data_IF_500031057975
#
_entry.id   IF_500031057975
#
_cell.length_a   1.000
_cell.length_b   1.000
_cell.length_c   1.000
_cell.angle_alpha   90.00
_cell.angle_beta   90.00
_cell.angle_gamma   90.00
#
_symmetry.space_group_name_H-M   'P 1'
#
loop_
_entity.id
_entity.type
_entity.pdbx_description
1 polymer ?
#
# COMPACT_ATOMS: atom_id res chain seq x y z
N UNK A 1 -10.75 -20.23 -17.42
CA UNK A 1 -11.75 -19.82 -16.16
C UNK A 1 -13.61 -19.60 -16.58
N UNK A 2 -14.13 -20.37 -15.31
CA UNK A 2 -15.31 -19.89 -15.57
C UNK A 2 -15.67 -18.20 -15.23
N UNK A 3 -16.18 -17.43 -16.30
CA UNK A 3 -16.47 -16.60 -15.69
C UNK A 3 -17.04 -15.35 -14.77
N UNK A 4 -16.39 -14.87 -13.66
CA UNK A 4 -16.92 -14.16 -12.86
C UNK A 4 -17.06 -13.06 -13.09
N UNK A 5 -18.52 -12.72 -11.93
CA UNK A 5 -18.95 -11.67 -11.96
C UNK A 5 -19.17 -10.79 -11.24
N UNK A 6 -18.72 -11.57 -9.86
CA UNK A 6 -18.20 -10.21 -8.62
C UNK A 6 -17.58 -10.23 -7.59
N UNK A 7 -16.62 -9.93 -7.14
CA UNK A 7 -15.50 -9.65 -6.26
C UNK A 7 -15.82 -9.37 -4.70
N UNK A 8 -15.43 -10.49 -3.93
CA UNK A 8 -15.60 -9.99 -2.27
C UNK A 8 -14.47 -10.23 -1.71
N UNK A 9 -14.13 -9.43 -0.43
CA UNK A 9 -12.54 -9.88 0.29
C UNK A 9 -13.27 -10.97 0.98
N UNK A 10 -11.63 -12.49 1.24
CA UNK A 10 -12.44 -13.42 2.34
C UNK A 10 -12.05 -12.92 3.62
N UNK A 11 -13.21 -13.18 4.33
CA UNK A 11 -13.01 -12.83 5.91
C UNK A 11 -11.85 -14.18 6.45
N UNK A 12 -11.15 -13.33 7.51
CA UNK A 12 -10.12 -14.13 8.07
C UNK A 12 -10.72 -13.76 9.72
N UNK A 13 -10.49 -14.83 10.74
CA UNK A 13 -11.09 -14.18 12.01
C UNK A 13 -9.57 -13.97 12.39
N UNK A 14 -8.22 -14.65 11.82
CA UNK A 14 -6.99 -14.28 12.27
C UNK A 14 -6.37 -13.04 11.94
N UNK A 15 -6.60 -12.31 11.05
CA UNK A 15 -6.28 -10.99 10.44
C UNK A 15 -6.80 -10.11 10.24
N UNK A 16 -6.80 -8.91 10.96
CA UNK A 16 -7.42 -7.76 11.50
C UNK A 16 -7.19 -6.68 9.83
N UNK A 17 -6.72 -7.24 9.15
CA UNK A 17 -6.33 -6.57 7.56
C UNK A 17 -6.73 -6.92 6.57
N UNK A 18 -8.40 -7.80 6.64
CA UNK A 18 -8.77 -8.01 5.59
C UNK A 18 -10.32 -7.17 5.46
N UNK A 19 -10.51 -7.08 3.99
CA UNK A 19 -11.58 -5.90 3.89
C UNK A 19 -12.70 -6.71 4.00
N UNK A 20 -13.35 -6.24 5.62
CA UNK A 20 -15.10 -6.32 5.44
C UNK A 20 -15.91 -5.07 5.38
N UNK A 21 -16.91 -5.25 4.96
CA UNK A 21 -17.92 -4.16 4.36
C UNK A 21 -17.71 -3.31 5.44
N UNK A 22 -18.26 -3.56 6.86
CA UNK A 22 -17.68 -2.97 8.03
C UNK A 22 -16.76 -1.94 8.44
N UNK A 23 -15.72 -2.72 7.46
CA UNK A 23 -14.62 -1.58 7.66
C UNK A 23 -13.59 -0.68 6.49
N UNK A 24 -13.64 0.89 6.69
CA UNK A 24 -13.11 1.47 5.97
C UNK A 24 -11.22 1.26 5.70
N UNK A 25 -10.88 0.91 4.80
CA UNK A 25 -9.42 0.87 4.39
C UNK A 25 -8.61 2.08 3.93
N UNK A 26 -8.09 2.89 5.15
CA UNK A 26 -7.49 4.07 4.71
C UNK A 26 -5.92 3.87 4.36
N UNK A 27 -5.76 4.03 2.93
CA UNK A 27 -4.35 4.23 2.67
C UNK A 27 -3.77 5.75 3.00
N UNK A 28 -2.78 6.05 3.60
CA UNK A 28 -1.98 7.81 3.95
C UNK A 28 -1.21 7.59 3.89
N UNK A 29 -0.72 8.23 2.49
CA UNK A 29 0.81 9.09 2.12
C UNK A 29 0.80 10.03 3.52
N UNK A 30 1.20 10.02 4.43
CA UNK A 30 1.53 10.75 5.86
C UNK A 30 2.50 12.21 4.91
N UNK A 31 3.11 12.30 4.01
CA UNK A 31 4.29 13.15 3.57
C UNK A 31 5.14 12.34 2.92
N UNK A 32 6.01 13.12 2.04
CA UNK A 32 7.13 12.98 0.72
C UNK A 32 8.36 12.85 1.77
N UNK A 33 8.71 13.28 2.68
CA UNK A 33 9.85 13.50 3.14
C UNK A 33 10.51 11.97 3.81
N UNK A 34 11.47 12.12 3.04
CA UNK A 34 12.09 10.62 3.37
C UNK A 34 13.72 11.44 3.76
N UNK A 35 14.36 9.88 4.98
CA UNK A 35 15.36 10.24 5.21
C UNK A 35 16.47 9.19 4.22
N UNK A 36 15.79 8.69 3.70
CA UNK A 36 16.70 7.40 2.38
C UNK A 36 16.31 8.18 0.73
N UNK A 37 17.26 7.74 -0.13
CA UNK A 37 16.81 8.24 -1.69
C UNK A 37 17.53 7.18 -2.59
N UNK A 38 16.23 6.06 -2.26
CA UNK A 38 16.02 4.64 -3.19
C UNK A 38 16.12 5.13 -4.57
N UNK A 39 16.56 4.46 -5.03
CA UNK A 39 17.03 4.90 -6.73
C UNK A 39 15.54 4.30 -7.59
N UNK A 40 14.67 3.37 -6.78
CA UNK A 40 13.26 3.19 -7.54
C UNK A 40 12.11 4.02 -6.98
N UNK A 41 12.61 4.54 -5.87
CA UNK A 41 11.02 5.06 -5.14
C UNK A 41 10.60 6.10 -6.07
N UNK A 42 9.44 6.41 -6.58
CA UNK A 42 8.90 7.47 -6.96
C UNK A 42 8.67 8.48 -6.29
N UNK A 43 9.42 9.36 -7.44
CA UNK A 43 9.46 11.02 -6.75
C UNK A 43 8.26 11.80 -6.29
N UNK A 44 7.25 11.62 -6.63
CA UNK A 44 5.64 11.36 -6.68
C UNK A 44 5.26 11.27 -4.85
N UNK A 45 5.93 10.07 -4.03
CA UNK A 45 5.47 9.96 -2.69
C UNK A 45 7.06 10.12 -1.92
N UNK A 46 8.54 10.96 -2.30
CA UNK A 46 9.53 10.57 -1.49
C UNK A 46 10.41 11.80 -2.44
N UNK A 47 10.79 12.46 -1.16
CA UNK A 47 11.60 13.31 -1.36
C UNK A 47 12.26 14.00 -0.03
N UNK A 48 13.67 15.06 0.25
CA UNK A 48 14.25 14.81 1.64
C UNK A 48 13.74 16.57 2.18
N UNK A 49 13.05 17.23 1.40
CA UNK A 49 12.88 18.57 1.81
C UNK A 49 11.46 19.32 1.58
N UNK A 50 10.29 18.33 1.44
CA UNK A 50 8.99 18.43 1.41
C UNK A 50 8.82 18.90 3.26
N UNK A 51 7.70 19.77 3.43
CA UNK A 51 7.43 20.33 4.98
C UNK A 51 6.37 18.86 5.13
N UNK A 52 6.28 18.26 6.27
CA UNK A 52 5.09 17.39 7.06
C UNK A 52 4.09 18.06 6.91
N UNK A 53 2.99 17.18 7.15
CA UNK A 53 1.93 17.48 7.21
C UNK A 53 1.55 17.65 8.80
N UNK A 54 0.57 19.18 8.59
CA UNK A 54 -0.04 19.82 9.93
C UNK A 54 -0.36 18.71 10.93
N UNK A 55 0.13 18.59 12.18
CA UNK A 55 -0.22 18.25 13.09
C UNK A 55 -1.60 18.14 13.38
N UNK A 56 -2.73 19.41 13.48
CA UNK A 56 -3.73 19.83 13.39
C UNK A 56 -4.74 19.49 12.44
N UNK A 57 -4.44 19.43 11.12
CA UNK A 57 -5.36 19.08 10.11
C UNK A 57 -5.20 17.34 10.37
N UNK A 58 -3.78 16.48 10.49
CA UNK A 58 -4.11 15.38 10.81
C UNK A 58 -5.25 15.14 11.47
N UNK A 59 -5.24 15.19 13.47
CA UNK A 59 -6.01 15.30 14.00
C UNK A 59 -7.46 15.49 13.56
N UNK A 60 -7.88 16.97 12.93
CA UNK A 60 -9.30 17.23 12.24
C UNK A 60 -10.04 15.97 11.62
N UNK A 61 -8.61 15.40 10.30
CA UNK A 61 -8.88 14.31 9.23
C UNK A 61 -9.77 13.26 10.25
N UNK A 62 -8.65 12.83 11.17
CA UNK A 62 -9.49 11.75 12.12
C UNK A 62 -10.61 11.46 12.72
N UNK A 63 -10.58 12.92 13.00
CA UNK A 63 -12.10 12.92 14.06
C UNK A 63 -13.22 13.19 12.78
N UNK A 64 -12.98 13.15 11.48
CA UNK A 64 -14.01 13.59 10.74
C UNK A 64 -14.49 12.07 10.38
N UNK A 65 -13.17 11.07 9.95
CA UNK A 65 -13.21 9.78 10.04
C UNK A 65 -14.03 9.22 10.61
N UNK A 66 -13.65 9.13 11.67
CA UNK A 66 -14.28 8.53 13.52
C UNK A 66 -15.59 8.90 13.30
N UNK A 67 -16.09 9.98 13.05
CA UNK A 67 -17.44 10.58 13.29
C UNK A 67 -18.32 9.81 11.99
N UNK A 68 -17.44 10.17 10.45
CA UNK A 68 -18.38 9.59 9.23
C UNK A 68 -18.68 7.68 9.71
N UNK A 69 -17.54 6.83 10.86
CA UNK A 69 -17.31 5.52 11.16
C UNK A 69 -18.96 5.46 11.88
N UNK A 70 -18.94 6.62 12.93
CA UNK A 70 -19.83 6.38 13.71
C UNK A 70 -21.43 6.76 13.09
N UNK A 71 -21.87 7.83 12.44
CA UNK A 71 -22.61 7.52 11.62
C UNK A 71 -22.94 6.60 10.77
N UNK A 72 -22.14 5.42 10.11
CA UNK A 72 -22.35 4.54 9.41
C UNK A 72 -22.33 3.39 10.14
N UNK A 73 -22.68 3.20 11.36
CA UNK A 73 -22.25 2.03 11.95
C UNK A 73 -20.80 0.85 11.37
N UNK A 74 -19.74 1.78 10.78
CA UNK A 74 -18.48 1.07 10.54
C UNK A 74 -17.27 1.04 11.37
N UNK A 75 -16.73 0.63 11.42
CA UNK A 75 -15.37 0.97 11.67
C UNK A 75 -13.92 1.53 10.40
N UNK A 76 -12.71 1.74 10.77
CA UNK A 76 -11.60 1.87 10.07
C UNK A 76 -10.39 1.11 10.54
N UNK A 77 -9.63 0.82 9.34
CA UNK A 77 -8.34 0.89 8.98
C UNK A 77 -7.46 1.65 8.53
N UNK A 78 -6.32 2.39 9.31
CA UNK A 78 -5.30 3.19 8.79
C UNK A 78 -4.09 2.29 8.76
N UNK A 79 -3.42 2.88 7.01
CA UNK A 79 -2.02 2.29 7.02
C UNK A 79 -1.35 3.61 6.59
N UNK A 80 -0.89 3.81 7.31
CA UNK A 80 0.46 5.07 7.27
C UNK A 80 1.22 4.71 6.39
N UNK A 81 1.70 5.21 5.29
CA UNK A 81 3.14 4.90 4.74
C UNK A 81 3.50 6.90 3.64
N UNK A 82 4.37 6.42 3.05
CA UNK A 82 4.81 7.87 2.44
C UNK A 82 5.73 7.93 1.78
N UNK A 83 7.10 9.07 2.36
CA UNK A 83 8.61 8.62 2.81
C UNK A 83 8.87 8.11 3.63
N UNK A 84 9.28 8.82 4.74
CA UNK A 84 9.51 7.71 6.23
C UNK A 84 8.56 8.02 7.30
N UNK A 85 7.79 7.72 7.23
CA UNK A 85 6.50 8.22 8.65
C UNK A 85 7.14 8.50 9.77
N UNK A 86 8.17 7.86 10.42
CA UNK A 86 8.86 8.38 11.76
C UNK A 86 9.65 9.71 11.49
N UNK A 87 10.05 10.20 10.58
CA UNK A 87 10.34 11.32 10.12
C UNK A 87 10.07 12.49 10.68
N UNK A 88 8.17 12.07 10.58
CA UNK A 88 7.69 13.35 11.37
C UNK A 88 7.90 13.40 12.79
N UNK A 89 7.99 14.95 13.41
CA UNK A 89 8.03 15.08 14.76
C UNK A 89 7.19 14.95 15.56
N UNK A 90 5.79 14.46 15.34
CA UNK A 90 4.65 14.68 15.94
C UNK A 90 4.01 12.71 15.78
N UNK A 91 5.20 11.89 14.40
CA UNK A 91 4.50 10.81 14.64
C UNK A 91 3.64 9.40 15.74
N UNK A 92 4.71 9.91 17.29
CA UNK A 92 4.29 9.00 18.13
C UNK A 92 2.71 9.65 18.60
N UNK A 93 2.52 10.87 18.68
CA UNK A 93 1.34 11.69 18.95
C UNK A 93 0.23 11.68 18.18
N UNK A 94 0.35 11.29 16.63
CA UNK A 94 -0.70 10.53 15.68
C UNK A 94 -0.99 9.62 15.92
N UNK A 95 0.24 8.80 15.87
CA UNK A 95 -0.09 7.25 16.30
C UNK A 95 -1.36 7.07 17.77
N UNK A 96 -0.66 7.30 18.58
CA UNK A 96 -1.60 7.38 20.14
C UNK A 96 -3.06 8.06 19.68
N UNK A 97 -2.99 9.26 18.70
CA UNK A 97 -4.63 10.06 18.84
C UNK A 97 -5.65 9.06 17.68
N UNK A 98 -4.52 8.03 16.47
CA UNK A 98 -5.52 7.51 15.67
C UNK A 98 -6.00 6.14 16.46
N UNK A 99 -4.98 5.50 17.23
CA UNK A 99 -5.39 4.32 17.98
C UNK A 99 -6.62 4.71 19.12
N UNK A 100 -6.64 5.95 19.80
CA UNK A 100 -8.05 6.45 20.56
C UNK A 100 -8.76 6.32 20.12
N UNK A 101 -9.32 6.30 19.27
CA UNK A 101 -10.58 6.43 18.67
C UNK A 101 -11.64 5.09 18.36
N UNK A 102 -12.32 5.36 18.80
CA UNK A 102 -13.57 3.67 18.97
C UNK A 102 -13.74 3.49 18.22
N UNK A 103 -13.72 3.61 16.88
CA UNK A 103 -13.66 3.08 15.14
C UNK A 103 -12.64 2.75 14.56
N UNK A 104 -11.47 3.06 15.75
CA UNK A 104 -9.92 2.33 14.99
C UNK A 104 -10.15 0.68 14.83
N UNK A 105 -10.28 0.18 14.21
CA UNK A 105 -10.17 -1.08 14.27
C UNK A 105 -8.64 -1.76 14.20
N UNK A 106 -8.01 -0.97 12.85
CA UNK A 106 -6.58 -1.33 13.11
C UNK A 106 -5.95 -0.14 12.91
N UNK A 107 -4.04 -0.14 13.09
CA UNK A 107 -2.93 0.85 13.30
C UNK A 107 -2.03 0.19 12.22
N UNK A 108 -1.75 0.49 11.07
CA UNK A 108 0.02 -0.04 10.74
C UNK A 108 0.97 0.86 9.93
N UNK A 109 1.57 0.73 10.00
CA UNK A 109 2.73 1.63 9.70
C UNK A 109 3.43 1.14 9.11
N UNK A 110 4.24 1.83 7.76
CA UNK A 110 5.34 1.02 7.39
C UNK A 110 6.42 2.47 7.28
N UNK A 111 7.63 1.39 7.59
CA UNK A 111 8.77 2.65 7.76
C UNK A 111 9.79 1.73 6.80
N UNK A 112 10.71 2.34 7.07
CA UNK A 112 12.23 2.02 6.19
C UNK A 112 13.00 1.49 7.51
N UNK A 113 13.00 1.57 8.62
CA UNK A 113 13.47 0.89 9.70
C UNK A 113 15.18 1.91 10.05
N UNK A 114 15.29 2.89 9.36
CA UNK A 114 16.53 3.72 9.90
C UNK A 114 16.25 4.23 11.19
N UNK A 115 15.04 4.55 11.75
CA UNK A 115 15.10 5.33 12.65
C UNK A 115 15.51 4.80 14.35
N UNK A 116 16.00 5.00 15.32
CA UNK A 116 16.53 4.09 16.82
C UNK A 116 15.17 3.12 17.05
N UNK A 117 15.79 1.84 17.29
CA UNK A 117 14.88 1.13 18.16
C UNK A 117 13.77 1.39 19.05
N UNK A 118 14.14 2.50 19.77
CA UNK A 118 13.24 2.95 20.74
C UNK A 118 12.04 3.59 20.46
N UNK A 119 12.77 4.31 19.27
CA UNK A 119 11.31 4.56 18.49
C UNK A 119 9.95 4.12 18.38
N UNK A 120 10.40 3.05 17.35
CA UNK A 120 9.47 1.69 16.81
C UNK A 120 9.15 1.19 18.56
N UNK A 121 10.01 0.25 19.39
CA UNK A 121 9.26 -0.11 21.03
C UNK A 121 7.93 0.54 20.80
N UNK A 122 8.30 2.14 21.23
CA UNK A 122 7.60 3.33 21.42
C UNK A 122 5.94 3.00 20.84
N UNK A 123 6.37 3.36 19.32
CA UNK A 123 5.24 2.92 18.39
C UNK A 123 4.11 1.78 18.57
N UNK A 124 4.67 0.38 19.09
CA UNK A 124 4.15 -0.57 19.19
C UNK A 124 3.31 -0.81 20.53
N UNK A 125 2.86 0.72 21.10
CA UNK A 125 1.72 0.41 22.09
C UNK A 125 0.57 0.48 21.34
N UNK A 126 0.79 1.37 20.02
CA UNK A 126 -0.51 1.69 19.08
C UNK A 126 -0.93 1.30 17.89
N UNK A 127 0.26 0.77 17.33
CA UNK A 127 0.09 0.01 16.13
C UNK A 127 -0.50 -1.24 16.12
N UNK A 128 -0.68 -1.80 15.02
CA UNK A 128 -1.24 -3.26 15.43
C UNK A 128 -0.63 -3.98 14.57
N UNK A 129 0.12 -3.19 13.68
CA UNK A 129 1.13 -4.15 12.60
C UNK A 129 2.29 -2.92 12.29
N UNK A 130 3.52 -3.70 12.55
CA UNK A 130 4.26 -2.50 12.55
C UNK A 130 5.10 -3.38 10.83
N UNK A 131 5.18 -2.63 9.60
CA UNK A 131 6.02 -2.71 8.84
C UNK A 131 7.08 -2.71 8.45
N UNK A 132 8.29 -3.42 8.28
CA UNK A 132 9.63 -2.66 7.56
C UNK A 132 10.04 -2.91 6.44
N UNK A 133 10.10 -1.73 5.67
CA UNK A 133 10.71 -2.14 4.42
C UNK A 133 11.90 -1.86 4.43
N UNK A 134 12.98 -3.40 4.05
CA UNK A 134 14.10 -3.42 4.49
C UNK A 134 14.55 -3.16 2.65
N UNK A 135 15.66 -1.60 2.60
CA UNK A 135 15.72 -1.41 1.36
C UNK A 135 17.46 -1.86 1.42
N UNK A 136 17.85 -2.30 0.86
CA UNK A 136 19.62 -2.73 0.42
C UNK A 136 20.78 -1.53 0.11
N UNK A 137 20.20 -0.74 -1.05
CA UNK A 137 20.79 0.15 -1.53
C UNK A 137 21.23 1.47 -0.48
N UNK A 138 21.35 1.72 0.51
CA UNK A 138 21.65 2.18 1.54
C UNK A 138 23.33 1.73 2.38
N UNK A 139 23.11 0.79 2.09
CA UNK A 139 24.64 -0.23 2.14
C UNK A 139 24.88 -1.52 3.61
N UNK A 140 25.72 -2.19 3.30
CA UNK A 140 25.65 -3.22 4.11
C UNK A 140 25.39 -2.77 5.77
N UNK A 141 26.10 -1.30 6.27
CA UNK A 141 26.21 -1.13 7.42
C UNK A 141 24.55 -0.65 8.23
N UNK A 142 23.70 -0.38 7.35
CA UNK A 142 22.50 0.42 7.85
C UNK A 142 22.15 -0.96 7.59
N UNK A 143 21.48 -2.23 6.36
CA UNK A 143 21.31 -3.29 6.02
C UNK A 143 21.14 -4.21 7.40
N UNK A 144 22.71 -4.28 8.07
CA UNK A 144 22.87 -4.82 9.45
C UNK A 144 22.31 -4.35 10.22
N UNK A 145 22.20 -3.14 10.74
CA UNK A 145 21.60 -2.64 11.68
C UNK A 145 20.14 -2.83 11.77
N UNK A 146 19.60 -2.21 10.71
CA UNK A 146 18.14 -2.66 10.44
C UNK A 146 17.59 -4.35 10.68
N UNK A 147 18.58 -4.97 10.38
CA UNK A 147 18.30 -6.34 10.63
C UNK A 147 18.21 -6.86 12.09
N UNK A 148 19.22 -6.22 12.58
CA UNK A 148 19.19 -6.49 13.86
C UNK A 148 18.34 -5.59 14.85
N UNK A 149 17.86 -4.69 14.71
CA UNK A 149 16.27 -3.76 14.46
C UNK A 149 15.15 -5.03 15.09
N UNK A 150 14.62 -5.49 13.68
CA UNK A 150 14.03 -6.35 13.48
C UNK A 150 13.92 -7.18 13.78
N UNK A 151 15.07 -8.25 14.01
CA UNK A 151 15.57 -9.45 14.75
C UNK A 151 14.88 -8.97 16.64
N UNK A 152 15.33 -7.94 16.92
CA UNK A 152 14.85 -7.48 18.55
C UNK A 152 13.74 -7.05 18.25
N UNK A 153 13.02 -6.72 17.72
CA UNK A 153 11.30 -5.78 17.47
C UNK A 153 10.61 -7.19 17.35
N UNK A 154 10.77 -8.16 16.75
CA UNK A 154 10.22 -9.60 16.55
C UNK A 154 10.28 -10.11 17.97
N UNK A 155 11.12 -10.08 18.86
CA UNK A 155 10.56 -10.49 20.19
C UNK A 155 9.81 -9.94 21.45
N UNK A 156 9.08 -9.18 20.79
CA UNK A 156 8.18 -8.30 21.39
C UNK A 156 6.71 -8.87 21.45
N UNK A 157 6.30 -10.32 20.74
CA UNK A 157 5.13 -11.41 20.33
C UNK A 157 4.24 -9.52 19.90
N UNK A 158 4.85 -8.82 18.77
CA UNK A 158 3.29 -8.04 18.63
C UNK A 158 3.79 -8.41 16.71
N UNK A 159 3.14 -8.00 15.91
CA UNK A 159 2.88 -8.20 14.35
C UNK A 159 3.88 -7.00 13.83
N UNK A 160 5.02 -8.15 13.46
CA UNK A 160 6.25 -7.39 13.05
C UNK A 160 6.19 -7.95 11.08
N UNK A 161 6.04 -7.34 10.25
CA UNK A 161 6.41 -7.71 9.13
C UNK A 161 7.29 -7.02 8.64
N UNK A 162 8.22 -8.05 6.98
CA UNK A 162 9.20 -6.94 6.78
C UNK A 162 8.70 -7.69 5.14
N UNK A 163 8.95 -6.19 4.40
CA UNK A 163 9.39 -6.20 3.25
C UNK A 163 10.62 -6.37 2.77
N UNK A 164 10.90 -7.54 2.56
CA UNK A 164 12.96 -7.27 1.84
C UNK A 164 12.80 -7.15 0.48
N UNK A 165 13.05 -5.88 0.20
CA UNK A 165 12.86 -5.41 -1.13
C UNK A 165 13.78 -5.70 -1.88
N UNK A 166 13.60 -6.96 -2.89
CA UNK A 166 14.43 -7.65 -3.95
C UNK A 166 15.11 -6.53 -4.65
N UNK A 167 16.13 -5.75 -4.07
CA UNK A 167 17.15 -4.79 -5.34
C UNK A 167 18.37 -5.50 -6.16
N UNK A 168 17.61 -5.53 -7.46
CA UNK A 168 19.07 -6.23 -8.51
C UNK A 168 20.57 -5.66 -7.97
N UNK A 169 21.31 -6.90 -8.28
CA UNK A 169 22.58 -6.92 -8.03
C UNK A 169 23.24 -7.08 -6.64
N UNK A 170 21.65 -7.08 -5.73
CA UNK A 170 22.24 -7.36 -4.21
C UNK A 170 21.74 -8.86 -3.78
N UNK A 171 21.19 -9.69 -4.78
CA UNK A 171 20.59 -10.67 -4.23
C UNK A 171 21.53 -12.05 -3.70
N UNK A 172 22.22 -11.74 -3.61
CA UNK A 172 22.84 -12.87 -2.40
C UNK A 172 22.79 -12.12 -0.77
N UNK A 173 22.86 -10.59 -0.86
CA UNK A 173 22.27 -9.96 0.19
C UNK A 173 21.13 -10.34 0.64
N UNK A 174 20.30 -10.38 -0.36
CA UNK A 174 18.24 -10.89 -0.12
C UNK A 174 18.52 -12.05 0.44
N UNK A 175 19.21 -13.22 -0.27
CA UNK A 175 19.32 -14.49 0.27
C UNK A 175 19.73 -14.91 1.52
N UNK A 176 20.92 -14.00 2.03
CA UNK A 176 21.56 -14.29 2.88
C UNK A 176 20.80 -13.60 4.35
N UNK A 177 20.39 -12.47 4.14
CA UNK A 177 19.14 -11.73 4.71
C UNK A 177 17.94 -12.99 5.31
N UNK A 178 16.87 -13.00 3.77
CA UNK A 178 16.28 -13.85 4.43
C UNK A 178 16.38 -15.07 4.74
N UNK A 179 17.65 -15.88 4.90
CA UNK A 179 18.33 -16.71 5.60
C UNK A 179 18.24 -16.40 7.26
N UNK A 180 18.78 -15.34 7.63
CA UNK A 180 18.56 -14.66 9.52
C UNK A 180 17.40 -14.14 9.70
N UNK A 181 16.23 -14.25 8.60
CA UNK A 181 14.71 -13.83 9.11
C UNK A 181 14.23 -14.71 9.60
N UNK A 182 14.89 -16.58 8.66
CA UNK A 182 14.33 -17.41 8.85
C UNK A 182 14.72 -18.08 10.02
N UNK A 183 16.06 -18.20 10.19
CA UNK A 183 16.87 -18.32 11.68
C UNK A 183 16.20 -17.69 13.17
N UNK A 184 15.70 -16.30 12.83
CA UNK A 184 15.44 -15.47 13.58
C UNK A 184 13.54 -15.34 14.30
N UNK A 185 12.69 -16.73 13.18
CA UNK A 185 11.45 -16.60 13.08
C UNK A 185 10.71 -15.42 12.91
N UNK A 186 11.77 -14.41 12.03
CA UNK A 186 10.75 -12.93 11.71
C UNK A 186 10.11 -13.31 10.51
N UNK A 187 9.12 -13.43 10.72
CA UNK A 187 7.51 -13.08 8.97
C UNK A 187 8.12 -11.86 8.12
N UNK A 188 8.29 -12.49 6.63
CA UNK A 188 9.18 -11.22 6.01
C UNK A 188 8.29 -12.03 5.13
N UNK A 189 8.83 -11.36 3.42
CA UNK A 189 8.57 -11.39 2.02
C UNK A 189 9.05 -10.48 1.14
N UNK A 190 9.90 -11.37 0.15
CA UNK A 190 10.62 -10.78 -0.79
C UNK A 190 9.92 -10.20 -1.61
N UNK A 191 10.21 -8.59 -1.67
CA UNK A 191 9.11 -8.10 -2.74
C UNK A 191 9.61 -7.62 -3.89
N UNK A 192 9.04 -7.58 -5.17
CA UNK A 192 9.95 -7.33 -6.46
C UNK A 192 9.96 -6.22 -6.26
N UNK A 193 10.47 -5.27 -6.67
CA UNK A 193 10.68 -3.95 -7.18
C UNK A 193 10.22 -3.52 -8.58
N UNK A 194 9.19 -2.47 -8.74
CA UNK A 194 8.43 -2.24 -9.72
C UNK A 194 9.57 -1.13 -10.68
N UNK A 195 10.36 -1.25 -11.70
CA UNK A 195 11.27 -0.91 -12.26
C UNK A 195 10.46 0.73 -12.41
N UNK A 196 11.59 2.17 -12.34
CA UNK A 196 10.77 3.17 -12.55
C UNK A 196 10.72 3.37 -14.64
N UNK A 197 9.76 3.40 -14.93
CA UNK A 197 9.12 3.53 -16.08
C UNK A 197 10.31 4.80 -17.08
N UNK A 198 10.33 5.25 -18.30
CA UNK A 198 11.11 6.12 -19.24
C UNK A 198 11.14 7.68 -18.49
N UNK A 199 9.27 7.27 -18.07
CA UNK A 199 9.28 9.07 -17.60
C UNK A 199 9.63 9.23 -16.13
N UNK A 200 9.47 8.02 -15.63
CA UNK A 200 10.34 8.00 -14.14
C UNK A 200 11.70 8.53 -14.01
N UNK A 201 12.31 7.75 -14.90
CA UNK A 201 13.56 8.24 -15.24
C UNK A 201 14.20 9.33 -15.72
N UNK A 202 13.49 10.15 -16.22
CA UNK A 202 13.43 11.27 -16.38
C UNK A 202 13.20 11.98 -15.35
N UNK A 203 12.05 12.10 -14.82
CA UNK A 203 12.17 12.82 -12.92
C UNK A 203 12.92 12.14 -12.29
N UNK A 204 13.53 11.02 -12.12
CA UNK A 204 15.27 11.04 -11.12
C UNK A 204 16.34 11.40 -11.79
N UNK A 205 16.28 12.05 -13.06
CA UNK A 205 17.47 12.62 -13.39
C UNK A 205 17.22 13.84 -13.33
N UNK A 206 15.89 14.86 -13.20
CA UNK A 206 15.71 16.10 -12.37
C UNK A 206 15.74 16.09 -11.63
N UNK A 207 15.90 15.22 -10.42
CA UNK A 207 16.09 14.89 -8.97
C UNK A 207 18.03 15.38 -8.43
N UNK A 208 18.47 14.42 -9.20
CA UNK A 208 19.88 14.34 -9.17
C UNK A 208 20.38 16.24 -9.53
N UNK A 209 20.05 16.88 -10.61
CA UNK A 209 20.46 18.89 -11.11
C UNK A 209 19.73 18.96 -9.86
N UNK A 210 19.47 19.56 -8.92
CA UNK A 210 18.35 20.38 -7.79
C UNK A 210 17.41 21.08 -8.91
N UNK A 211 16.66 20.37 -9.82
CA UNK A 211 16.07 20.91 -10.54
C UNK A 211 14.28 20.71 -10.00
N UNK A 212 13.64 21.25 -9.27
CA UNK A 212 12.11 21.52 -9.19
C UNK A 212 11.05 19.85 -9.00
N UNK A 213 10.50 19.76 -7.59
CA UNK A 213 10.03 19.11 -7.51
C UNK A 213 8.86 19.53 -8.18
N UNK A 214 8.32 17.98 -8.71
CA UNK A 214 7.15 17.95 -9.48
C UNK A 214 5.86 18.82 -8.51
N UNK A 215 5.13 19.35 -8.89
CA UNK A 215 4.89 20.83 -8.63
C UNK A 215 3.08 20.50 -8.28
N UNK A 216 2.97 19.05 -8.76
CA UNK A 216 1.05 19.61 -7.79
C UNK A 216 0.54 18.17 -7.94
N UNK A 217 -0.26 17.55 -7.44
CA UNK A 217 -0.93 15.97 -6.90
C UNK A 217 -1.45 15.88 -8.77
N UNK A 218 -2.37 17.22 -9.08
CA UNK A 218 -2.63 16.62 -10.89
C UNK A 218 -2.15 16.15 -11.75
N UNK A 219 -0.57 16.57 -11.45
CA UNK A 219 0.47 15.65 -13.03
C UNK A 219 0.66 14.84 -12.10
N UNK A 220 0.83 14.55 -10.67
CA UNK A 220 0.93 12.51 -10.42
C UNK A 220 -0.19 11.75 -10.57
N UNK A 221 -1.51 12.68 -10.24
CA UNK A 221 -2.54 11.77 -10.85
C UNK A 221 -2.83 11.36 -12.27
N UNK A 222 -2.20 12.24 -13.32
CA UNK A 222 -2.17 11.97 -14.55
C UNK A 222 -1.15 11.04 -15.05
N UNK A 223 0.10 11.28 -14.45
CA UNK A 223 1.02 10.35 -14.55
C UNK A 223 0.69 8.75 -14.50
N UNK A 224 0.21 8.77 -12.85
CA UNK A 224 -0.40 7.46 -12.45
C UNK A 224 -1.41 6.98 -13.16
N UNK A 225 -1.94 7.81 -13.99
CA UNK A 225 -3.42 7.51 -14.93
C UNK A 225 -2.70 6.95 -16.07
N UNK A 226 -2.06 7.04 -16.96
CA UNK A 226 -0.67 7.21 -17.67
C UNK A 226 0.17 5.46 -17.74
N UNK A 227 0.62 5.46 -16.49
CA UNK A 227 1.21 4.79 -16.37
C UNK A 227 0.16 2.84 -16.34
N UNK A 228 -0.79 3.58 -16.19
CA UNK A 228 -2.04 2.20 -16.07
C UNK A 228 -2.50 2.05 -17.44
N UNK A 229 -2.00 2.49 -18.82
CA UNK A 229 -2.05 2.07 -20.08
C UNK A 229 -0.72 1.22 -20.46
N UNK A 230 0.19 0.98 -19.03
CA UNK A 230 0.69 -0.40 -19.88
C UNK A 230 0.41 -1.03 -19.93
N UNK A 231 -0.20 -2.23 -21.04
CA UNK A 231 -0.06 -3.40 -21.03
C UNK A 231 0.47 -4.85 -20.34
N UNK A 232 -0.39 -5.66 -19.60
CA UNK A 232 0.38 -6.37 -18.92
C UNK A 232 1.84 -6.97 -19.51
N UNK A 233 2.44 -7.32 -20.95
CA UNK A 233 3.17 -7.47 -22.00
C UNK A 233 4.70 -6.28 -21.55
N UNK A 234 3.90 -5.07 -21.65
CA UNK A 234 4.51 -4.07 -21.33
C UNK A 234 5.34 -4.45 -19.95
N UNK A 235 4.73 -4.24 -19.29
CA UNK A 235 5.30 -4.38 -17.53
C UNK A 235 6.47 -5.71 -17.73
N UNK A 236 5.81 -6.80 -18.06
CA UNK A 236 6.28 -7.84 -17.64
C UNK A 236 7.88 -8.06 -18.70
N UNK A 237 8.17 -7.06 -19.77
CA UNK A 237 9.01 -7.05 -20.43
C UNK A 237 9.98 -5.90 -19.59
N UNK A 238 9.57 -5.19 -19.10
CA UNK A 238 10.32 -3.98 -18.39
C UNK A 238 10.62 -4.76 -16.76
N UNK A 239 10.04 -5.74 -16.12
CA UNK A 239 10.69 -6.73 -15.18
C UNK A 239 11.76 -7.42 -15.65
N UNK A 240 11.77 -7.94 -17.05
CA UNK A 240 12.87 -8.82 -17.47
C UNK A 240 13.65 -8.04 -17.68
N UNK A 241 14.12 -6.63 -17.77
CA UNK A 241 14.89 -6.34 -18.35
C UNK A 241 15.91 -5.60 -17.27
N UNK A 242 14.75 -5.39 -15.78
CA UNK A 242 15.28 -4.83 -14.99
C UNK A 242 16.09 -6.04 -14.10
N UNK A 243 15.78 -7.15 -13.63
CA UNK A 243 16.19 -8.19 -13.18
C UNK A 243 17.09 -9.00 -14.34
N UNK A 244 18.18 -9.59 -13.68
CA UNK A 244 18.76 -10.83 -14.52
C UNK A 244 17.73 -11.84 -14.37
N UNK A 245 18.58 -13.12 -15.55
CA UNK A 245 17.53 -14.00 -15.81
C UNK A 245 17.54 -14.28 -14.73
N UNK A 246 18.56 -15.14 -13.78
CA UNK A 246 18.59 -16.02 -12.66
C UNK A 246 17.83 -15.05 -11.16
N UNK A 247 18.61 -13.81 -10.95
CA UNK A 247 17.53 -13.00 -10.17
C UNK A 247 16.10 -12.76 -10.57
N UNK A 248 15.66 -12.70 -11.78
CA UNK A 248 14.39 -13.30 -12.12
C UNK A 248 13.68 -14.58 -11.69
N UNK A 249 14.43 -15.49 -12.73
CA UNK A 249 13.91 -17.26 -11.84
C UNK A 249 13.98 -17.25 -10.38
N UNK A 250 14.79 -16.71 -9.43
CA UNK A 250 14.67 -16.59 -8.19
C UNK A 250 13.26 -16.21 -7.68
N UNK A 251 12.71 -14.68 -8.17
CA UNK A 251 11.76 -14.38 -7.64
C UNK A 251 10.66 -15.15 -7.92
N UNK A 252 10.61 -16.17 -9.43
CA UNK A 252 9.63 -16.67 -9.83
C UNK A 252 8.84 -18.26 -8.71
N UNK A 253 10.83 -18.18 -8.35
CA UNK A 253 10.46 -19.38 -7.38
C UNK A 253 9.65 -19.13 -6.06
N UNK A 254 9.79 -18.31 -5.82
CA UNK A 254 8.87 -17.62 -4.37
C UNK A 254 7.52 -17.24 -4.49
N UNK A 255 6.82 -17.27 -6.31
CA UNK A 255 5.70 -16.92 -6.02
C UNK A 255 4.72 -18.13 -5.14
N UNK A 256 3.51 -17.24 -4.53
CA UNK A 256 2.40 -18.16 -3.85
C UNK A 256 2.59 -18.06 -1.83
N UNK A 257 3.85 -17.66 -1.51
CA UNK A 257 3.40 -17.55 -0.31
C UNK A 257 2.41 -17.05 0.72
N UNK A 258 2.00 -16.31 0.12
CA UNK A 258 1.34 -14.80 0.68
C UNK A 258 -0.20 -15.73 0.77
N UNK A 259 -0.78 -16.17 2.16
CA UNK A 259 -2.25 -15.81 1.67
C UNK A 259 -3.54 -15.30 2.04
N UNK A 260 -2.91 -13.59 1.99
CA UNK A 260 -3.31 -12.54 2.88
C UNK A 260 -4.09 -11.95 1.62
N UNK A 261 -3.60 -11.89 0.37
CA UNK A 261 -4.30 -11.02 -0.59
C UNK A 261 -5.00 -12.33 -1.65
N UNK A 262 -5.85 -12.89 -0.63
CA UNK A 262 -7.09 -13.94 -1.21
C UNK A 262 -8.56 -13.55 -1.43
N UNK A 263 -9.05 -13.76 -2.39
CA UNK A 263 -10.20 -12.75 -2.66
C UNK A 263 -11.22 -14.19 -3.13
N UNK A 264 -12.75 -13.89 -2.99
CA UNK A 264 -13.60 -14.17 -3.64
C UNK A 264 -13.88 -13.74 -5.04
N UNK A 265 -13.93 -14.67 -5.87
CA UNK A 265 -14.38 -14.11 -7.36
C UNK A 265 -16.17 -15.19 -7.48
N UNK A 266 -16.74 -14.34 -7.01
CA UNK A 266 -18.44 -15.29 -7.47
C UNK A 266 -19.12 -14.91 -8.85
N UNK A 267 -18.99 -16.43 -8.97
CA UNK A 267 -20.08 -16.88 -10.48
C UNK A 267 -21.40 -16.37 -10.80
N UNK A 268 -21.51 -16.63 -11.90
CA UNK A 268 -23.64 -16.40 -11.79
C UNK A 268 -23.74 -17.57 -11.46
N UNK A 269 -23.87 -18.66 -10.96
CA UNK A 269 -24.27 -19.52 -10.26
C UNK A 269 -24.30 -19.43 -8.97
N UNK A 270 -23.42 -18.46 -8.28
CA UNK A 270 -23.46 -17.49 -6.59
C UNK A 270 -22.48 -18.87 -6.07
N UNK A 271 -22.03 -19.70 -7.00
CA UNK A 271 -20.60 -20.25 -6.34
C UNK A 271 -19.74 -19.22 -6.44
N UNK A 272 -18.46 -20.28 -5.91
CA UNK A 272 -17.10 -18.90 -5.62
C UNK A 272 -15.85 -19.68 -5.99
N UNK A 273 -14.91 -19.04 -6.63
CA UNK A 273 -13.57 -19.63 -6.16
C UNK A 273 -12.87 -18.37 -5.51
N UNK A 274 -11.90 -19.08 -4.62
CA UNK A 274 -10.81 -18.60 -3.76
C UNK A 274 -9.80 -18.44 -4.59
N UNK A 275 -8.81 -17.09 -4.50
CA UNK A 275 -8.09 -16.88 -5.32
C UNK A 275 -6.99 -15.34 -5.11
N UNK A 276 -5.65 -15.63 -5.40
CA UNK A 276 -4.90 -14.66 -5.11
C UNK A 276 -5.12 -13.77 -5.74
N UNK A 277 -4.70 -12.22 -5.11
CA UNK A 277 -4.41 -11.16 -6.14
C UNK A 277 -3.76 -10.99 -7.22
N UNK A 278 -2.47 -11.90 -7.01
CA UNK A 278 -1.30 -11.94 -8.43
C UNK A 278 -1.57 -13.07 -9.55
N UNK A 279 -2.59 -13.74 -9.05
CA UNK A 279 -3.21 -14.76 -10.18
C UNK A 279 -4.21 -14.09 -11.34
N UNK A 280 -5.28 -12.93 -10.28
CA UNK A 280 -5.78 -12.44 -11.57
C UNK A 280 -4.65 -10.99 -12.75
N UNK A 281 -3.50 -10.75 -12.03
CA UNK A 281 -2.92 -10.12 -13.11
C UNK A 281 -1.78 -11.03 -13.67
N UNK A 282 -1.29 -12.01 -13.04
CA UNK A 282 -1.13 -13.05 -14.23
C UNK A 282 -1.69 -13.55 -15.01
N UNK A 283 -2.84 -14.15 -15.31
CA UNK A 283 -4.01 -14.28 -16.07
C UNK A 283 -4.68 -13.16 -17.16
N UNK A 284 -4.54 -12.21 -16.54
CA UNK A 284 -4.21 -10.59 -16.88
C UNK A 284 -6.33 -10.12 -17.07
N UNK A 285 -6.71 -11.38 -16.12
CA UNK A 285 -8.22 -10.58 -15.68
C UNK A 285 -8.57 -9.67 -14.96
N UNK A 286 -7.54 -8.86 -14.65
CA UNK A 286 -7.59 -7.86 -13.46
C UNK A 286 -8.47 -6.68 -13.93
N UNK A 287 -9.28 -6.76 -15.29
CA UNK A 287 -9.67 -5.49 -15.44
C UNK A 287 -11.03 -5.40 -15.30
N UNK A 288 -11.69 -3.91 -14.55
CA UNK A 288 -12.83 -4.10 -14.17
C UNK A 288 -13.76 -2.57 -14.60
N UNK A 289 -13.28 -2.57 -15.65
CA UNK A 289 -13.73 -1.27 -16.56
C UNK A 289 -15.17 -0.97 -16.25
N UNK A 290 -16.18 -0.77 -16.27
CA UNK A 290 -17.63 -0.52 -16.44
C UNK A 290 -18.28 -1.47 -15.31
N UNK A 291 -17.54 -1.98 -14.52
CA UNK A 291 -17.97 -2.74 -13.08
C UNK A 291 -18.53 -1.44 -11.84
N UNK A 292 -19.14 -1.59 -11.55
CA UNK A 292 -19.77 -1.28 -10.24
C UNK A 292 -18.67 -1.55 -8.99
N UNK A 293 -18.14 -0.50 -8.51
CA UNK A 293 -17.01 -0.26 -7.78
C UNK A 293 -16.92 0.52 -6.42
N UNK A 294 -16.96 -0.45 -5.16
CA UNK A 294 -16.81 0.36 -3.76
C UNK A 294 -15.59 1.00 -2.99
N UNK A 295 -14.82 1.40 -4.01
CA UNK A 295 -13.51 2.55 -3.72
C UNK A 295 -14.57 3.95 -3.29
N UNK A 296 -14.00 4.28 -2.09
CA UNK A 296 -14.64 5.40 -1.66
C UNK A 296 -15.48 4.93 -0.56
N UNK A 297 -16.20 3.93 -0.71
CA UNK A 297 -16.98 3.18 0.58
C UNK A 297 -16.47 2.24 1.38
N UNK A 298 -15.60 1.54 0.69
CA UNK A 298 -14.89 0.12 1.58
C UNK A 298 -13.16 0.66 1.62
N UNK A 299 -13.11 1.55 0.82
CA UNK A 299 -11.31 2.41 1.00
C UNK A 299 -11.50 3.76 0.15
N UNK A 300 -10.38 4.26 0.89
CA UNK A 300 -10.16 5.79 0.49
C UNK A 300 -8.47 5.66 0.51
N UNK A 301 -7.91 7.11 -0.09
CA UNK A 301 -6.82 6.95 -0.38
C UNK A 301 -6.62 8.46 0.05
N UNK A 302 -5.49 8.70 1.14
CA UNK A 302 -4.77 10.34 1.09
C UNK A 302 -3.69 10.41 0.36
N UNK A 303 -3.37 10.81 -0.43
CA UNK A 303 -2.00 11.78 -1.01
C UNK A 303 -1.01 12.64 -0.50
N UNK A 304 -0.17 12.51 -0.52
CA UNK A 304 1.01 13.28 0.46
C UNK A 304 1.05 14.66 1.01
N UNK A 305 -0.17 15.40 0.05
CA UNK A 305 -0.27 16.70 0.04
C UNK A 305 -1.14 16.64 0.56
N UNK A 306 -2.37 15.80 1.14
CA UNK A 306 -3.65 15.92 1.85
C UNK A 306 -4.77 15.71 1.06
N UNK A 307 -4.65 15.59 -0.56
CA UNK A 307 -5.95 15.67 -1.08
C UNK A 307 -6.40 13.68 -1.09
N UNK A 308 -7.74 13.42 -1.23
CA UNK A 308 -8.15 12.52 -0.91
C UNK A 308 -9.03 11.99 -1.79
N UNK A 309 -8.84 10.89 -2.32
CA UNK A 309 -9.06 10.03 -3.02
C UNK A 309 -10.22 8.70 -3.08
N UNK A 310 -10.98 8.53 -3.99
CA UNK A 310 -11.56 6.90 -3.49
C UNK A 310 -10.78 5.74 -2.82
N UNK A 311 -9.56 5.46 -3.73
CA UNK A 311 -8.66 4.79 -3.63
C UNK A 311 -7.12 4.99 -4.50
N UNK A 312 -5.97 4.21 -4.11
CA UNK A 312 -4.64 4.54 -4.58
C UNK A 312 -5.36 3.77 -5.98
N UNK A 313 -6.37 3.60 -6.88
CA UNK A 313 -6.26 3.63 -8.02
C UNK A 313 -6.40 4.96 -8.91
N UNK A 314 -6.88 6.21 -7.93
CA UNK A 314 -7.24 7.95 -8.03
C UNK A 314 -8.03 7.67 -9.43
N UNK A 315 -9.25 6.82 -9.07
CA UNK A 315 -10.38 7.11 -10.15
C UNK A 315 -11.09 8.05 -9.83
N UNK A 316 -11.90 8.40 -10.78
CA UNK A 316 -12.46 9.91 -10.30
C UNK A 316 -12.32 11.09 -9.58
N UNK A 317 -13.12 12.08 -9.14
CA UNK A 317 -12.30 13.37 -8.74
C UNK A 317 -12.26 12.99 -7.66
N UNK A 318 -10.98 14.03 -6.90
CA UNK A 318 -10.77 13.95 -5.66
C UNK A 318 -11.98 14.10 -5.01
N UNK A 319 -12.28 13.44 -3.66
CA UNK A 319 -13.29 13.87 -2.45
C UNK A 319 -12.89 15.22 -1.95
N UNK A 320 -11.90 15.70 -1.68
CA UNK A 320 -11.53 16.79 -0.85
C UNK A 320 -10.03 16.76 -0.82
N UNK A 321 -9.61 17.45 0.50
CA UNK A 321 -8.69 17.62 1.10
C UNK A 321 -8.77 17.76 2.42
N UNK A 322 -7.48 17.15 3.57
CA UNK A 322 -8.01 16.71 4.77
C UNK A 322 -7.92 18.17 5.56
N UNK A 323 -7.03 19.15 4.38
CA UNK A 323 -6.91 20.51 4.75
C UNK A 323 -8.49 21.13 5.01
N UNK A 324 -9.58 20.84 4.33
CA UNK A 324 -10.80 21.30 3.99
C UNK A 324 -11.87 20.24 4.65
N UNK A 325 -13.14 20.52 4.34
CA UNK A 325 -14.14 19.73 4.66
C UNK A 325 -14.25 18.68 3.90
N UNK A 326 -14.39 17.06 3.93
CA UNK A 326 -14.56 16.01 3.04
C UNK A 326 -15.95 15.66 2.82
N UNK A 327 -16.03 15.09 1.50
CA UNK A 327 -17.20 14.22 1.28
C UNK A 327 -17.04 13.26 1.37
N UNK A 328 -17.90 12.29 2.00
CA UNK A 328 -17.53 10.67 1.82
C UNK A 328 -18.42 10.36 0.65
N UNK A 329 -18.18 9.46 0.03
CA UNK A 329 -19.36 9.03 -0.90
C UNK A 329 -19.76 7.76 -0.18
N UNK A 330 -21.43 8.18 -0.61
CA UNK A 330 -22.48 7.07 0.03
C UNK A 330 -22.61 5.41 -0.73
N UNK A 331 -22.22 6.17 -2.19
CA UNK A 331 -22.67 5.20 -3.72
C UNK A 331 -21.27 4.98 -3.68
N UNK A 332 -21.29 3.49 -4.66
CA UNK A 332 -20.12 3.17 -5.65
C UNK A 332 -20.20 3.73 -6.66
N UNK A 333 -18.83 3.63 -7.61
CA UNK A 333 -18.72 4.34 -8.74
C UNK A 333 -18.70 3.21 -9.75
N UNK A 334 -18.80 3.37 -10.83
CA UNK A 334 -18.28 2.67 -12.17
C UNK A 334 -16.96 3.09 -12.46
N UNK A 335 -16.24 1.54 -12.29
CA UNK A 335 -14.85 1.69 -12.13
C UNK A 335 -14.54 2.48 -13.94
N UNK A 336 -13.75 3.19 -13.91
CA UNK A 336 -13.11 3.80 -14.92
C UNK A 336 -11.66 3.01 -15.84
N UNK A 337 -11.36 2.45 -15.15
CA UNK A 337 -9.49 2.12 -15.12
C UNK A 337 -9.63 0.70 -15.53
N UNK A 338 -8.92 0.73 -17.22
CA UNK A 338 -9.15 -0.24 -17.89
C UNK A 338 -7.95 -1.53 -16.94
N UNK A 339 -7.19 -1.67 -16.30
CA UNK A 339 -6.77 -2.52 -15.15
C UNK A 339 -5.85 -2.05 -13.99
N UNK A 340 -6.57 -2.67 -12.92
CA UNK A 340 -6.95 -2.77 -12.02
C UNK A 340 -5.43 -3.08 -10.98
N UNK A 341 -4.00 -2.51 -10.98
CA UNK A 341 -3.11 -2.99 -10.47
C UNK A 341 -2.96 -2.80 -9.10
N UNK A 342 -3.12 -1.98 -8.41
CA UNK A 342 -3.29 -1.86 -7.09
C UNK A 342 -3.89 -2.68 -6.15
N UNK A 343 -3.30 -3.14 -5.01
CA UNK A 343 -3.25 -5.04 -4.56
C UNK A 343 -4.93 -4.34 -3.29
N UNK A 344 -4.68 -3.33 -2.83
CA UNK A 344 -5.42 -2.80 -1.87
C UNK A 344 -6.88 -2.16 -2.63
N UNK A 345 -7.01 -2.05 -3.93
CA UNK A 345 -8.44 -1.68 -4.51
C UNK A 345 -8.54 -3.11 -5.13
N UNK A 346 -7.73 -3.80 -5.91
CA UNK A 346 -8.02 -5.10 -6.33
C UNK A 346 -9.16 -5.57 -5.34
N UNK A 347 -9.07 -5.95 -4.12
CA UNK A 347 -10.09 -6.28 -3.37
C UNK A 347 -11.09 -5.80 -2.23
N UNK A 348 -11.24 -4.99 -3.25
CA UNK A 348 -12.65 -4.13 -3.07
C UNK A 348 -13.33 -4.60 -3.52
N UNK A 349 -14.79 -4.64 -3.24
CA UNK A 349 -16.01 -5.53 -3.65
C UNK A 349 -15.90 -4.42 -4.99
N UNK A 350 -16.70 -5.34 -5.82
CA UNK A 350 -16.74 -5.06 -7.00
C UNK A 350 -18.12 -6.06 -7.91
N UNK A 351 -18.71 -5.36 -8.67
CA UNK A 351 -19.66 -6.41 -9.25
C UNK A 351 -19.54 -5.74 -10.77
N UNK A 352 -19.98 -6.96 -11.56
CA UNK A 352 -19.70 -6.57 -13.42
C UNK A 352 -21.27 -5.78 -14.02
N UNK A 353 -22.65 -5.93 -13.02
CA UNK A 353 -23.82 -5.67 -13.17
C UNK A 353 -24.27 -4.94 -11.61
N UNK A 354 -25.38 -4.09 -11.52
CA UNK A 354 -26.24 -4.30 -10.48
C UNK A 354 -26.97 -5.36 -9.72
N UNK A 355 -27.29 -6.49 -10.80
CA UNK A 355 -27.99 -7.65 -10.26
C UNK A 355 -27.25 -8.68 -9.52
N UNK A 356 -25.58 -8.07 -9.60
CA UNK A 356 -24.44 -9.04 -9.02
C UNK A 356 -24.15 -8.21 -8.01
N UNK A 357 -24.65 -7.17 -7.43
CA UNK A 357 -24.14 -6.42 -6.13
C UNK A 357 -24.75 -7.60 -4.81
N UNK A 358 -25.69 -8.63 -4.86
CA UNK A 358 -26.30 -9.22 -3.75
C UNK A 358 -25.21 -10.15 -3.42
N UNK A 359 -24.58 -10.32 -4.42
CA UNK A 359 -23.21 -11.80 -4.10
C UNK A 359 -22.26 -11.16 -2.90
N UNK A 360 -22.33 -9.53 -2.52
CA UNK A 360 -21.23 -8.89 -1.88
C UNK A 360 -21.75 -7.67 -0.98
N UNK A 361 -22.87 -7.82 -1.29
CA UNK A 361 -23.38 -7.13 -0.21
C UNK A 361 -23.89 -7.57 0.91
#
# INVERSE_FOLDING_TARGET
MKEFVAISSLESPEHAMRKDPRIISVQWFIGKRCNYDCSYCSPFIHDNYSSHIDYKKAIQFIDNLDRHCTNQGKQFKISLTGGEPFVHPRMLDILEYISSKPNCRALVITTNGSLPLEMYTKSLKWVTNLTVSLHLEEGDKTTKSTVTKIIELNKSNRFINVNLMACPGHFDTVKQTAKQFDDADVKYVIRKIEPPTEDFALNTKTKKEGQTAVKNTQEHAKEKKAHRNYTNTQFQKLLTTYYSEDEWNYLQSLENSEKWQNMRLWHKDSSFTEIHSDELKRTMTNSFKGWVCYIGIDSINIEADGTVYRGVCLAGDPLGNINNDLVFPEEPMICPIGWCTCLSDMVVRKSSTEEYRELIE
#
